data_IF_539473677357
#
_entry.id   IF_539473677357
#
_cell.length_a   1.000
_cell.length_b   1.000
_cell.length_c   1.000
_cell.angle_alpha   90.00
_cell.angle_beta   90.00
_cell.angle_gamma   90.00
#
_symmetry.space_group_name_H-M   'P 1'
#
loop_
_entity.id
_entity.type
_entity.pdbx_description
1 polymer ?
#
# COMPACT_ATOMS: atom_id res chain seq x y z
N UNK A 1 0.42 17.46 -4.84
CA UNK A 1 1.04 16.26 -3.88
C UNK A 1 0.48 16.20 -2.52
N UNK A 2 1.09 17.45 -1.73
CA UNK A 2 0.32 17.31 -0.36
C UNK A 2 -1.22 17.29 -0.30
N UNK A 3 -2.43 17.73 -0.60
CA UNK A 3 -3.68 17.51 -1.12
C UNK A 3 -4.35 16.22 -1.31
N UNK A 4 -3.58 15.69 -1.43
CA UNK A 4 -3.71 13.82 -2.29
C UNK A 4 -3.73 13.36 -0.94
N UNK A 5 -2.29 13.14 -0.79
CA UNK A 5 -1.66 12.20 1.01
C UNK A 5 -2.51 13.09 2.08
N UNK A 6 -3.33 13.98 2.38
CA UNK A 6 -3.87 14.11 3.37
C UNK A 6 -5.63 13.42 3.41
N UNK A 7 -5.78 13.31 1.93
CA UNK A 7 -7.41 12.79 2.02
C UNK A 7 -6.79 11.37 1.72
N UNK A 8 -6.08 10.57 1.27
CA UNK A 8 -5.67 9.14 1.99
C UNK A 8 -5.72 8.64 2.99
N UNK A 9 -5.04 9.74 4.11
CA UNK A 9 -4.79 9.33 5.41
C UNK A 9 -6.07 9.26 6.36
N UNK A 10 -7.26 10.29 5.88
CA UNK A 10 -8.73 10.32 5.90
C UNK A 10 -9.29 8.92 5.64
N UNK A 11 -8.80 8.66 4.58
CA UNK A 11 -9.70 7.10 4.19
C UNK A 11 -8.79 6.35 4.76
N UNK A 12 -7.56 5.74 4.65
CA UNK A 12 -6.93 5.25 5.31
C UNK A 12 -7.74 4.47 7.08
N UNK A 13 -7.86 5.97 7.88
CA UNK A 13 -8.26 6.31 8.65
C UNK A 13 -9.70 5.64 9.41
N UNK A 14 -10.19 6.12 7.99
CA UNK A 14 -11.48 5.44 7.90
C UNK A 14 -11.82 4.14 7.95
N UNK A 15 -11.15 3.56 6.91
CA UNK A 15 -11.33 1.89 6.88
C UNK A 15 -10.93 1.46 8.19
N UNK A 16 -9.54 1.82 8.60
CA UNK A 16 -9.06 0.61 10.04
C UNK A 16 -10.23 0.84 10.98
N UNK A 17 -10.71 2.26 11.02
CA UNK A 17 -12.22 2.33 11.81
C UNK A 17 -12.84 1.12 11.59
N UNK A 18 -13.45 0.36 10.41
CA UNK A 18 -14.28 -0.13 9.81
C UNK A 18 -13.54 -1.78 10.41
N UNK A 19 -12.61 -1.52 9.92
CA UNK A 19 -11.96 -3.30 10.38
C UNK A 19 -12.28 -3.26 12.21
N UNK A 20 -12.29 -2.26 13.08
CA UNK A 20 -12.10 -2.13 14.03
C UNK A 20 -13.68 -2.37 14.45
N UNK A 21 -14.53 -2.44 14.01
CA UNK A 21 -15.84 -2.49 14.38
C UNK A 21 -16.13 -4.07 13.86
N UNK A 22 -15.50 -4.35 12.72
CA UNK A 22 -16.24 -5.75 12.13
C UNK A 22 -15.38 -6.77 12.58
N UNK A 23 -14.35 -6.83 12.85
CA UNK A 23 -13.32 -7.84 13.38
C UNK A 23 -12.87 -7.84 14.24
N UNK A 24 -13.00 -6.33 15.29
CA UNK A 24 -12.64 -6.08 16.58
C UNK A 24 -10.86 -4.93 16.21
N UNK A 25 -10.51 -4.79 17.28
CA UNK A 25 -9.34 -4.15 17.53
C UNK A 25 -8.29 -4.90 16.93
N UNK A 26 -7.66 -5.84 17.85
CA UNK A 26 -6.45 -6.61 17.70
C UNK A 26 -6.52 -7.99 16.67
N UNK A 27 -7.65 -7.82 15.90
CA UNK A 27 -7.86 -8.50 14.71
C UNK A 27 -7.45 -7.56 13.40
N UNK A 28 -7.84 -6.44 13.91
CA UNK A 28 -7.27 -5.15 12.69
C UNK A 28 -5.91 -4.86 12.68
N UNK A 29 -5.15 -4.89 14.07
CA UNK A 29 -3.73 -4.98 14.34
C UNK A 29 -3.12 -6.01 13.27
N UNK A 30 -3.71 -7.49 13.91
CA UNK A 30 -2.99 -8.08 12.88
C UNK A 30 -3.00 -7.96 11.83
N UNK A 31 -3.57 -7.81 11.07
CA UNK A 31 -4.17 -7.34 9.61
C UNK A 31 -2.96 -6.60 9.40
N UNK A 32 -2.82 -5.34 10.03
CA UNK A 32 -2.15 -3.82 9.48
C UNK A 32 -0.77 -4.80 10.10
N UNK A 33 -0.45 -5.29 10.90
CA UNK A 33 1.25 -5.84 11.24
C UNK A 33 1.33 -6.46 9.71
N UNK A 34 0.56 -7.61 8.96
CA UNK A 34 0.94 -8.88 7.97
C UNK A 34 1.27 -7.79 7.10
N UNK A 35 0.34 -6.53 7.22
CA UNK A 35 0.77 -5.72 5.81
C UNK A 35 1.99 -5.01 5.83
N UNK A 36 2.04 -4.76 6.79
CA UNK A 36 3.51 -3.92 6.98
C UNK A 36 4.61 -4.63 6.94
N UNK A 37 4.66 -6.34 7.02
CA UNK A 37 5.62 -6.77 7.28
C UNK A 37 6.14 -7.31 5.69
N UNK A 38 4.79 -8.00 4.49
CA UNK A 38 4.83 -8.60 3.83
C UNK A 38 4.82 -7.30 2.52
N UNK A 39 4.62 -5.98 2.61
CA UNK A 39 4.52 -5.29 1.60
C UNK A 39 6.31 -4.83 0.98
N UNK A 40 7.11 -4.87 1.97
CA UNK A 40 8.29 -4.68 1.68
C UNK A 40 9.01 -5.76 0.21
N UNK A 41 8.27 -6.60 0.82
CA UNK A 41 9.33 -7.89 0.04
C UNK A 41 8.10 -8.01 -1.13
N UNK A 42 7.29 -7.43 -1.39
CA UNK A 42 5.99 -7.23 -2.68
C UNK A 42 6.73 -6.16 -3.80
N UNK A 43 7.12 -5.36 -2.86
CA UNK A 43 7.59 -3.94 -3.85
C UNK A 43 8.64 -4.47 -4.60
N UNK A 44 9.94 -5.29 -3.41
CA UNK A 44 10.76 -5.73 -4.43
C UNK A 44 10.80 -7.05 -5.31
N UNK A 45 10.07 -7.27 -4.75
CA UNK A 45 9.23 -8.67 -6.10
C UNK A 45 8.90 -7.99 -7.46
N UNK A 46 8.48 -6.79 -7.35
CA UNK A 46 8.16 -5.68 -8.38
C UNK A 46 8.84 -4.89 -9.34
N UNK A 47 9.79 -4.81 -7.98
CA UNK A 47 11.16 -3.92 -9.18
C UNK A 47 12.27 -5.14 -9.59
N UNK A 48 12.35 -6.42 -9.14
CA UNK A 48 12.78 -7.20 -10.04
C UNK A 48 12.70 -7.61 -10.96
N UNK A 49 11.30 -7.60 -11.38
CA UNK A 49 10.45 -8.19 -12.42
C UNK A 49 10.66 -6.55 -13.39
N UNK A 50 10.94 -6.08 -13.22
CA UNK A 50 11.37 -4.99 -14.63
C UNK A 50 12.33 -5.56 -15.19
N UNK A 51 13.70 -6.53 -14.53
CA UNK A 51 14.53 -7.14 -14.91
C UNK A 51 14.63 -7.97 -15.75
N UNK A 52 12.95 -8.54 -16.25
CA UNK A 52 12.48 -9.77 -17.23
C UNK A 52 12.73 -8.91 -18.20
N UNK A 53 12.14 -9.55 -19.83
CA UNK A 53 11.99 -9.37 -21.29
C UNK A 53 11.06 -8.74 -21.10
N UNK A 54 10.19 -9.31 -20.61
CA UNK A 54 8.55 -9.00 -20.68
C UNK A 54 8.07 -9.06 -19.13
N UNK A 55 7.13 -8.02 -19.25
CA UNK A 55 6.21 -7.05 -18.15
C UNK A 55 5.28 -8.00 -17.65
N UNK A 56 4.54 -9.09 -17.80
CA UNK A 56 3.67 -9.94 -17.49
C UNK A 56 4.01 -9.74 -16.07
N UNK A 57 5.23 -10.16 -15.51
CA UNK A 57 5.01 -11.08 -14.05
C UNK A 57 4.25 -9.60 -13.16
N UNK A 58 5.02 -8.40 -13.73
CA UNK A 58 5.13 -6.70 -13.19
C UNK A 58 3.40 -6.72 -12.91
N UNK A 59 3.05 -7.14 -14.09
CA UNK A 59 1.32 -6.68 -14.13
C UNK A 59 0.34 -7.30 -13.61
N UNK A 60 0.74 -8.69 -13.10
CA UNK A 60 -0.03 -9.54 -12.04
C UNK A 60 0.32 -9.01 -10.42
N UNK A 61 1.07 -9.17 -10.66
CA UNK A 61 2.15 -8.32 -8.95
C UNK A 61 0.97 -7.23 -9.15
N UNK A 62 1.28 -6.12 -9.53
CA UNK A 62 0.47 -5.23 -9.64
C UNK A 62 -0.93 -5.29 -9.16
N UNK A 63 -1.77 -6.10 -10.35
CA UNK A 63 -3.17 -6.37 -9.93
C UNK A 63 -3.21 -7.09 -8.70
N UNK A 64 -2.79 -7.89 -8.30
CA UNK A 64 -2.95 -8.28 -7.01
C UNK A 64 -2.46 -7.79 -5.47
N UNK A 65 -1.96 -6.86 -5.87
CA UNK A 65 -1.69 -5.78 -4.98
C UNK A 65 -2.62 -4.33 -4.48
N UNK A 66 -3.24 -4.25 -5.68
CA UNK A 66 -4.28 -3.53 -6.19
C UNK A 66 -4.64 -4.00 -5.44
N UNK A 67 -5.80 -5.06 -5.06
CA UNK A 67 -6.82 -5.45 -4.14
C UNK A 67 -6.38 -5.14 -2.81
N UNK A 68 -5.18 -5.55 -2.32
CA UNK A 68 -4.97 -5.82 -0.73
C UNK A 68 -4.62 -4.32 -0.66
N UNK A 69 -4.39 -3.41 -1.20
CA UNK A 69 -4.54 -1.99 -0.66
C UNK A 69 -5.87 -1.36 -1.04
N UNK A 70 -6.77 -1.78 -1.52
CA UNK A 70 -8.28 -1.40 -1.58
C UNK A 70 -8.45 -1.52 0.08
N UNK A 71 -8.35 -2.93 0.63
CA UNK A 71 -8.52 -3.39 1.80
C UNK A 71 -8.22 -2.55 3.07
N UNK A 72 -7.26 -1.76 2.61
CA UNK A 72 -6.64 -0.58 3.69
C UNK A 72 -6.83 0.42 4.01
N UNK A 73 -7.78 0.97 2.83
CA UNK A 73 -7.85 2.29 2.09
C UNK A 73 -7.15 3.15 1.05
N UNK A 74 -5.95 2.06 1.30
CA UNK A 74 -4.98 2.82 0.28
C UNK A 74 -5.09 3.49 -1.28
N UNK A 75 -6.08 3.77 -1.38
CA UNK A 75 -6.58 4.75 -3.23
C UNK A 75 -5.74 5.12 -3.45
N UNK A 76 -4.78 5.90 -3.25
CA UNK A 76 -3.80 6.13 -4.33
C UNK A 76 -2.33 4.89 -4.71
N UNK A 77 -1.91 4.26 -3.54
CA UNK A 77 -1.43 2.96 -4.17
C UNK A 77 -2.14 2.07 -5.17
N UNK A 78 -3.31 1.76 -4.99
CA UNK A 78 -4.46 1.18 -5.53
C UNK A 78 -4.58 1.67 -7.24
N UNK A 79 -4.46 3.05 -7.28
CA UNK A 79 -4.26 3.92 -8.78
C UNK A 79 -3.08 3.62 -9.53
N UNK A 80 -2.00 3.81 -8.26
CA UNK A 80 -1.10 3.82 -9.18
C UNK A 80 -0.80 2.02 -9.10
N UNK A 81 -1.12 1.05 -8.98
CA UNK A 81 -1.04 -0.46 -9.00
C UNK A 81 -1.60 -0.30 -10.68
N UNK A 82 -2.93 0.11 -10.89
CA UNK A 82 -4.04 0.76 -12.06
C UNK A 82 -3.28 1.42 -12.76
N UNK A 83 -2.39 2.02 -13.22
CA UNK A 83 -1.17 2.47 -13.86
C UNK A 83 -0.44 1.73 -14.03
N UNK A 84 0.41 0.98 -13.31
CA UNK A 84 1.56 -0.07 -13.31
C UNK A 84 1.20 -1.25 -14.76
N UNK A 85 -0.41 -1.71 -13.81
CA UNK A 85 -0.79 -2.95 -14.54
C UNK A 85 -0.93 -2.01 -16.33
N UNK A 86 -1.60 -1.35 -16.35
CA UNK A 86 -1.39 -0.37 -17.56
C UNK A 86 -0.28 -0.39 -18.43
N UNK A 87 0.88 0.51 -17.94
CA UNK A 87 2.30 0.65 -18.32
C UNK A 87 2.96 -1.00 -18.83
N UNK A 88 2.34 -1.69 -17.92
CA UNK A 88 3.43 -3.16 -18.13
C UNK A 88 2.75 -4.01 -19.35
N UNK A 89 1.58 -3.60 -19.44
CA UNK A 89 0.80 -4.03 -20.50
C UNK A 89 1.48 -3.48 -21.86
N UNK A 90 1.51 -2.24 -22.05
CA UNK A 90 2.34 -1.78 -22.99
C UNK A 90 3.79 -1.89 -22.75
N UNK A 91 4.60 -2.79 -22.44
CA UNK A 91 5.75 -2.67 -22.32
C UNK A 91 6.66 -1.73 -22.20
N UNK A 92 6.08 -0.48 -21.63
CA UNK A 92 6.84 0.61 -20.85
C UNK A 92 7.36 0.33 -19.94
N UNK A 93 9.03 0.07 -19.72
CA UNK A 93 9.83 -0.07 -18.72
C UNK A 93 10.25 1.07 -17.90
N UNK A 94 10.04 1.98 -18.53
CA UNK A 94 10.41 3.34 -18.15
C UNK A 94 9.42 3.82 -16.91
N UNK A 95 8.07 4.18 -17.71
CA UNK A 95 7.12 4.62 -16.58
C UNK A 95 6.67 3.65 -15.97
N UNK A 96 6.93 2.03 -15.73
CA UNK A 96 6.70 1.04 -14.83
C UNK A 96 7.52 1.17 -13.39
N UNK A 97 8.79 1.42 -14.01
CA UNK A 97 9.75 1.69 -13.25
C UNK A 97 9.75 2.44 -11.66
N UNK A 98 9.36 4.04 -12.83
CA UNK A 98 8.71 5.25 -11.70
C UNK A 98 7.57 5.10 -11.24
N UNK A 99 6.42 4.21 -11.13
CA UNK A 99 5.12 4.04 -10.82
C UNK A 99 5.63 3.34 -9.55
N UNK A 100 6.62 2.30 -9.87
CA UNK A 100 7.05 0.95 -8.81
C UNK A 100 8.25 1.77 -7.61
N UNK A 101 8.77 2.73 -8.16
CA UNK A 101 9.26 3.93 -7.04
C UNK A 101 8.54 4.51 -6.78
N UNK A 102 7.23 5.32 -7.07
CA UNK A 102 6.19 6.41 -6.75
C UNK A 102 5.82 5.01 -5.34
N UNK A 103 5.53 4.18 -5.86
CA UNK A 103 4.14 3.00 -4.72
C UNK A 103 5.55 2.67 -3.62
N UNK A 104 6.51 2.71 -3.20
CA UNK A 104 7.92 2.77 -2.40
C UNK A 104 7.40 4.07 -1.50
N UNK A 105 7.87 5.24 -2.17
CA UNK A 105 6.99 6.45 -1.23
C UNK A 105 6.40 6.32 -0.71
N UNK A 106 5.35 6.39 -1.75
CA UNK A 106 3.37 6.11 -0.83
C UNK A 106 3.84 5.30 -0.14
N UNK A 107 4.27 3.84 -0.16
CA UNK A 107 3.82 3.13 1.41
C UNK A 107 4.97 3.73 2.35
N UNK A 108 6.11 4.53 2.21
CA UNK A 108 6.77 5.34 3.69
C UNK A 108 6.01 6.09 4.15
N UNK A 109 5.25 6.78 3.41
CA UNK A 109 4.44 7.83 3.96
C UNK A 109 3.26 7.23 4.37
N UNK A 110 2.53 6.43 4.13
CA UNK A 110 1.34 5.86 5.25
C UNK A 110 1.64 5.01 5.58
N UNK A 111 2.80 4.40 6.21
CA UNK A 111 3.45 3.48 7.71
C UNK A 111 3.49 4.48 8.71
N UNK A 112 3.41 5.51 8.86
CA UNK A 112 3.06 6.31 10.40
C UNK A 112 2.37 6.47 10.23
N UNK A 113 0.59 6.45 9.64
CA UNK A 113 -0.32 6.44 9.67
C UNK A 113 -1.16 5.16 9.91
N UNK A 114 -0.48 4.21 9.52
CA UNK A 114 -1.48 2.37 9.76
C UNK A 114 -0.83 2.37 11.12
N UNK A 115 0.77 2.32 11.51
CA UNK A 115 1.02 2.13 12.78
C UNK A 115 0.86 3.11 13.62
N UNK A 116 0.04 4.34 13.45
CA UNK A 116 -0.39 5.76 14.76
C UNK A 116 -1.45 5.29 14.97
N UNK A 117 -2.32 4.67 14.26
CA UNK A 117 -3.60 4.67 14.72
C UNK A 117 -4.10 3.78 15.85
N UNK A 118 -2.79 3.35 16.46
CA UNK A 118 -2.45 2.59 17.98
C UNK A 118 -2.06 3.44 18.48
N UNK A 119 -1.62 4.73 18.47
CA UNK A 119 -1.33 5.08 19.69
C UNK A 119 -2.76 5.85 20.68
N UNK A 120 -3.08 4.69 20.91
CA UNK A 120 -3.68 5.30 22.26
C UNK A 120 -2.76 5.25 23.44
N UNK A 121 -2.39 6.52 24.09
CA UNK A 121 -2.12 6.84 25.64
C UNK A 121 -1.92 5.74 26.26
N UNK A 122 -1.15 5.12 26.15
CA UNK A 122 -0.64 3.79 27.65
C UNK A 122 1.07 4.58 27.36
N UNK A 123 0.86 5.90 28.46
CA UNK A 123 2.12 6.12 29.35
C UNK A 123 1.83 7.11 30.22
N UNK A 124 1.45 6.43 32.09
CA UNK A 124 1.08 7.38 32.78
C UNK A 124 -0.15 7.27 33.87
N UNK A 125 0.79 5.54 34.04
CA UNK A 125 0.94 5.49 35.79
C UNK A 125 1.64 6.18 36.23
N UNK A 126 1.07 7.24 36.93
CA UNK A 126 1.43 7.62 38.77
C UNK A 126 0.55 8.09 39.17
#
# INVERSE_FOLDING_TARGET
MTKNLRKEIDEVSTKLKGLYRDIGKDGTMELVADFLESTPERLNEMLESLNSPDLKNLRRLAHSYRSVCQIYGLNLMSSICTDLEKSALEEDKVSSEKLVKELKELFRAVVPVMKGNHCSKEMGEK
#
